data_IF_560946434046
#
_entry.id   IF_560946434046
#
_cell.length_a   1.000
_cell.length_b   1.000
_cell.length_c   1.000
_cell.angle_alpha   90.00
_cell.angle_beta   90.00
_cell.angle_gamma   90.00
#
_symmetry.space_group_name_H-M   'P 1'
#
loop_
_entity.id
_entity.type
_entity.pdbx_description
1 polymer ?
#
# COMPACT_ATOMS: atom_id res chain seq x y z
N UNK A 1 -34.91 -8.85 26.52
CA UNK A 1 -35.66 -10.08 25.32
C UNK A 1 -34.73 -11.04 24.93
N UNK A 2 -34.98 -12.58 26.26
CA UNK A 2 -34.16 -13.66 25.45
C UNK A 2 -35.06 -14.20 24.64
N UNK A 3 -34.32 -14.59 23.33
CA UNK A 3 -34.44 -15.44 22.26
C UNK A 3 -34.64 -16.93 22.76
N UNK A 4 -35.63 -17.64 22.83
CA UNK A 4 -35.52 -19.02 23.45
C UNK A 4 -34.34 -19.12 22.33
N UNK A 5 -33.86 -20.95 23.10
CA UNK A 5 -33.09 -21.39 22.15
C UNK A 5 -33.78 -22.36 21.48
N UNK A 6 -33.63 -21.89 19.93
CA UNK A 6 -34.33 -22.27 19.02
C UNK A 6 -33.67 -23.85 18.63
N UNK A 7 -34.87 -24.90 18.05
CA UNK A 7 -34.54 -26.05 17.94
C UNK A 7 -34.46 -25.60 16.43
N UNK A 8 -32.88 -26.42 15.97
CA UNK A 8 -32.53 -25.51 14.76
C UNK A 8 -32.59 -26.66 13.82
N UNK A 9 -33.15 -28.11 14.11
CA UNK A 9 -33.33 -29.17 13.62
C UNK A 9 -34.78 -29.14 13.17
N UNK A 10 -35.87 -28.43 14.32
CA UNK A 10 -36.98 -28.57 13.52
C UNK A 10 -36.89 -27.35 12.22
N UNK A 11 -36.61 -26.50 12.81
CA UNK A 11 -36.13 -25.08 11.68
C UNK A 11 -35.67 -25.17 9.89
N UNK A 12 -35.03 -25.94 9.89
CA UNK A 12 -34.15 -26.74 8.71
C UNK A 12 -35.31 -27.78 8.30
N UNK A 13 -35.56 -28.71 8.97
CA UNK A 13 -36.97 -29.19 8.45
C UNK A 13 -38.43 -28.55 7.83
N UNK A 14 -39.07 -27.26 8.78
CA UNK A 14 -39.75 -27.01 8.43
C UNK A 14 -39.55 -26.40 7.02
N UNK A 15 -38.11 -25.98 7.27
CA UNK A 15 -37.85 -24.83 5.58
C UNK A 15 -37.71 -25.28 4.11
N UNK A 16 -37.70 -26.48 4.87
CA UNK A 16 -37.48 -27.65 3.30
C UNK A 16 -39.15 -27.84 3.03
N UNK A 17 -39.71 -28.19 4.17
CA UNK A 17 -41.43 -28.53 3.22
C UNK A 17 -42.05 -27.15 2.88
N UNK A 18 -41.17 -25.99 3.31
CA UNK A 18 -41.72 -24.46 2.34
C UNK A 18 -41.51 -25.02 1.22
N UNK A 19 -40.04 -24.96 0.82
CA UNK A 19 -39.30 -24.75 -0.20
C UNK A 19 -39.86 -25.83 -1.09
N UNK A 20 -40.47 -26.69 -0.88
CA UNK A 20 -41.40 -27.89 -1.81
C UNK A 20 -40.51 -29.28 -1.76
N UNK A 21 -39.76 -29.20 -0.59
CA UNK A 21 -38.81 -30.73 -0.84
C UNK A 21 -37.26 -30.67 -0.47
N UNK A 22 -36.80 -31.40 -0.37
CA UNK A 22 -35.20 -31.34 0.09
C UNK A 22 -34.41 -31.03 -1.13
N UNK A 23 -35.01 -31.16 -2.76
CA UNK A 23 -33.98 -30.84 -3.83
C UNK A 23 -34.27 -29.32 -4.15
N UNK A 24 -35.15 -28.89 -4.07
CA UNK A 24 -35.67 -27.32 -3.99
C UNK A 24 -34.74 -26.77 -2.99
N UNK A 25 -34.97 -26.93 -1.60
CA UNK A 25 -34.17 -26.68 -1.21
C UNK A 25 -32.50 -26.20 -1.28
N UNK A 26 -32.27 -27.72 -1.26
CA UNK A 26 -30.44 -27.64 -1.71
C UNK A 26 -30.30 -27.26 -2.87
N UNK A 27 -31.17 -26.65 -4.17
CA UNK A 27 -30.69 -26.05 -5.32
C UNK A 27 -31.15 -24.50 -5.21
N UNK A 28 -31.44 -24.05 -4.43
CA UNK A 28 -32.14 -22.64 -3.74
C UNK A 28 -30.71 -22.72 -2.88
N UNK A 29 -30.78 -22.91 -2.03
CA UNK A 29 -29.14 -22.84 -0.97
C UNK A 29 -28.19 -22.69 -1.70
N UNK A 30 -27.76 -23.80 -2.73
CA UNK A 30 -26.57 -23.94 -3.27
C UNK A 30 -26.24 -22.16 -4.27
N UNK A 31 -27.69 -21.73 -4.86
CA UNK A 31 -27.64 -20.42 -5.87
C UNK A 31 -26.94 -19.57 -4.81
N UNK A 32 -27.49 -19.36 -3.72
CA UNK A 32 -27.34 -18.35 -2.76
C UNK A 32 -25.83 -18.68 -2.26
N UNK A 33 -24.56 -19.91 -2.24
CA UNK A 33 -23.69 -20.08 -1.65
C UNK A 33 -23.16 -20.05 -3.05
N UNK A 34 -23.16 -20.44 -4.35
CA UNK A 34 -22.67 -19.48 -5.54
C UNK A 34 -22.49 -17.97 -5.27
N UNK A 35 -23.32 -17.04 -5.41
CA UNK A 35 -23.14 -15.41 -4.88
C UNK A 35 -22.37 -15.33 -3.99
N UNK A 36 -22.42 -15.64 -2.71
CA UNK A 36 -21.27 -15.57 -1.74
C UNK A 36 -20.45 -16.03 -2.16
N UNK A 37 -19.58 -17.56 -2.77
CA UNK A 37 -18.62 -17.59 -3.16
C UNK A 37 -18.18 -17.00 -4.08
N UNK A 38 -19.35 -16.43 -5.26
CA UNK A 38 -18.88 -15.26 -6.35
C UNK A 38 -17.55 -13.92 -5.65
N UNK A 39 -18.48 -13.67 -4.51
CA UNK A 39 -18.25 -12.58 -3.72
C UNK A 39 -16.65 -12.73 -2.59
N UNK A 40 -16.57 -14.05 -2.20
CA UNK A 40 -15.36 -14.48 -1.20
C UNK A 40 -14.17 -14.98 -2.63
N UNK A 41 -14.50 -14.78 -3.84
CA UNK A 41 -12.84 -15.23 -4.80
C UNK A 41 -12.80 -13.97 -5.16
N UNK A 42 -11.74 -13.50 -4.14
CA UNK A 42 -10.89 -12.12 -4.26
C UNK A 42 -9.76 -12.63 -4.85
N UNK A 43 -9.32 -11.48 -5.43
CA UNK A 43 -7.54 -11.97 -6.06
C UNK A 43 -6.70 -11.56 -5.02
N UNK A 44 -6.52 -12.31 -3.66
CA UNK A 44 -5.97 -12.18 -2.58
C UNK A 44 -4.35 -11.83 -2.78
N UNK A 45 -3.63 -12.35 -4.02
CA UNK A 45 -2.49 -11.94 -4.74
C UNK A 45 -2.49 -10.63 -4.80
N UNK A 46 -2.75 -9.93 -5.79
CA UNK A 46 -3.28 -8.28 -5.95
C UNK A 46 -3.71 -7.52 -4.63
N UNK A 47 -4.73 -8.21 -3.46
CA UNK A 47 -4.43 -7.25 -2.23
C UNK A 47 -3.21 -7.21 -1.27
N UNK A 48 -2.62 -8.40 -1.30
CA UNK A 48 -1.21 -8.67 -0.43
C UNK A 48 -0.33 -7.63 -0.92
N UNK A 49 -0.07 -7.72 -2.43
CA UNK A 49 0.64 -7.02 -3.17
C UNK A 49 0.37 -5.30 -2.77
N UNK A 50 -0.59 -4.83 -2.83
CA UNK A 50 -1.14 -3.57 -2.48
C UNK A 50 -1.27 -3.22 -0.61
N UNK A 51 -1.66 -4.04 -0.15
CA UNK A 51 -1.12 -3.84 1.28
C UNK A 51 0.21 -4.11 1.93
N UNK A 52 1.07 -5.00 0.92
CA UNK A 52 2.38 -5.04 1.49
C UNK A 52 3.26 -3.43 1.06
N UNK A 53 3.32 -3.16 -0.10
CA UNK A 53 3.35 -1.82 -0.26
C UNK A 53 3.25 -0.86 0.15
N UNK A 54 2.26 -0.45 0.45
CA UNK A 54 1.03 0.30 1.22
C UNK A 54 2.10 0.56 3.29
N UNK A 55 1.94 -0.85 3.80
CA UNK A 55 2.74 -0.94 5.16
C UNK A 55 4.43 -0.79 4.99
N UNK A 56 4.92 -1.16 4.07
CA UNK A 56 6.36 -0.96 3.68
C UNK A 56 6.75 0.68 3.55
N UNK A 57 5.98 1.39 2.66
CA UNK A 57 5.59 2.38 2.45
C UNK A 57 5.70 3.54 4.46
N UNK A 58 4.54 3.18 4.53
CA UNK A 58 4.32 4.00 6.07
C UNK A 58 5.51 3.56 6.94
N UNK A 59 6.17 2.28 6.58
CA UNK A 59 7.32 2.14 7.50
C UNK A 59 8.31 3.07 7.64
N UNK A 60 8.61 3.40 6.12
CA UNK A 60 9.66 3.95 5.87
C UNK A 60 9.36 5.65 6.35
N UNK A 61 8.05 5.71 6.22
CA UNK A 61 7.80 7.35 6.62
C UNK A 61 7.59 7.14 7.86
N UNK A 62 7.54 6.68 8.92
CA UNK A 62 7.61 6.79 10.71
C UNK A 62 8.90 6.56 10.88
N UNK A 63 10.09 5.87 10.13
CA UNK A 63 11.34 5.99 10.34
C UNK A 63 11.99 7.49 9.93
N UNK A 64 11.57 7.84 8.45
CA UNK A 64 12.15 9.07 7.99
C UNK A 64 11.35 10.15 9.25
N UNK A 65 10.47 9.93 9.44
CA UNK A 65 10.10 11.40 10.63
C UNK A 65 9.84 11.22 11.89
N UNK A 66 11.03 10.24 12.42
CA UNK A 66 11.56 9.86 13.57
C UNK A 66 12.83 10.62 13.61
N UNK A 67 13.91 10.04 12.73
CA UNK A 67 14.91 10.38 12.68
C UNK A 67 14.86 11.62 11.86
N UNK A 68 14.08 12.65 10.99
CA UNK A 68 14.19 13.73 10.85
C UNK A 68 13.93 15.19 12.17
N UNK A 69 13.32 14.32 13.01
CA UNK A 69 12.42 15.06 13.93
C UNK A 69 13.01 14.28 15.26
N UNK A 70 14.44 14.96 15.81
CA UNK A 70 14.63 13.71 16.69
C UNK A 70 13.92 13.62 18.27
N UNK A 71 13.62 15.03 18.73
CA UNK A 71 12.56 15.44 20.01
C UNK A 71 11.43 14.96 19.39
N UNK A 72 10.63 14.56 18.04
CA UNK A 72 9.32 13.79 18.34
C UNK A 72 9.41 12.57 19.22
N UNK A 73 7.99 12.18 20.23
CA UNK A 73 8.12 11.30 20.74
C UNK A 73 7.69 9.82 20.40
N UNK A 74 7.71 8.87 20.93
CA UNK A 74 7.09 7.73 20.12
C UNK A 74 5.76 7.76 18.93
N UNK A 75 5.86 8.30 17.84
CA UNK A 75 4.80 7.68 16.87
C UNK A 75 4.10 6.72 16.76
N UNK A 76 4.97 5.87 17.41
CA UNK A 76 4.00 4.12 17.17
C UNK A 76 2.59 4.63 18.11
N UNK A 77 3.15 5.43 19.47
CA UNK A 77 2.30 5.08 21.03
C UNK A 77 1.59 6.70 20.49
N UNK A 78 1.65 7.57 19.41
CA UNK A 78 0.58 8.41 18.91
C UNK A 78 -0.66 7.71 18.28
N UNK A 79 -0.40 6.68 17.60
CA UNK A 79 -1.38 6.28 16.95
C UNK A 79 -1.60 7.15 15.26
N UNK A 80 -1.16 7.55 14.99
CA UNK A 80 -1.11 8.46 13.49
C UNK A 80 -1.48 7.77 12.52
N UNK A 81 -2.50 8.15 11.71
CA UNK A 81 -3.03 7.41 10.42
C UNK A 81 -1.77 7.43 9.16
N UNK A 82 -2.00 6.77 7.89
CA UNK A 82 -0.88 7.08 7.06
C UNK A 82 -1.11 8.18 6.47
N UNK A 83 -2.22 9.08 6.57
CA UNK A 83 -2.86 10.34 5.58
C UNK A 83 -2.22 11.57 6.84
N UNK A 84 -1.61 11.37 8.21
CA UNK A 84 -1.77 11.88 9.24
C UNK A 84 -0.19 12.31 9.01
N UNK A 85 0.88 10.90 8.86
CA UNK A 85 2.26 10.66 8.78
C UNK A 85 2.78 11.75 7.37
N UNK A 86 1.76 11.40 6.36
CA UNK A 86 2.25 12.33 4.99
C UNK A 86 1.79 13.44 5.22
N UNK A 87 1.01 14.25 5.60
CA UNK A 87 0.78 15.55 5.92
C UNK A 87 2.06 16.21 7.13
N UNK A 88 3.13 15.35 7.50
CA UNK A 88 4.22 15.63 8.15
C UNK A 88 5.12 15.58 7.47
N UNK A 89 5.07 15.21 6.32
CA UNK A 89 6.29 15.12 5.05
C UNK A 89 6.90 16.78 4.76
N UNK A 90 8.06 17.10 4.85
CA UNK A 90 8.52 18.32 4.82
C UNK A 90 8.64 18.53 2.90
N UNK A 91 7.52 18.92 2.63
CA UNK A 91 7.47 18.77 1.13
C UNK A 91 8.16 20.35 -0.10
N UNK A 92 9.10 20.90 1.05
CA UNK A 92 10.08 21.91 0.75
C UNK A 92 11.26 21.40 0.02
N UNK A 93 11.08 19.94 1.11
CA UNK A 93 12.67 18.94 0.34
C UNK A 93 12.12 18.69 -1.09
N UNK A 94 13.43 18.54 -2.05
CA UNK A 94 13.09 18.39 -3.33
C UNK A 94 12.75 16.57 -3.38
N UNK A 95 13.13 16.16 -3.06
CA UNK A 95 13.34 14.65 -2.86
C UNK A 95 12.37 13.88 -2.50
N UNK A 96 11.77 14.89 -1.53
CA UNK A 96 10.06 14.60 -1.06
C UNK A 96 8.89 14.35 -2.06
N UNK A 97 9.48 16.09 -2.21
CA UNK A 97 7.92 16.63 -3.26
C UNK A 97 8.14 16.01 -4.56
N UNK A 98 9.12 15.35 -4.91
CA UNK A 98 9.17 14.25 -6.02
C UNK A 98 8.27 13.43 -5.81
N UNK A 99 8.13 12.48 -4.66
CA UNK A 99 7.24 11.26 -4.15
C UNK A 99 6.21 11.47 -3.60
N UNK A 100 5.72 12.78 -3.36
CA UNK A 100 4.57 13.18 -2.38
C UNK A 100 3.40 12.30 -3.44
N UNK A 101 3.06 12.99 -4.41
CA UNK A 101 2.05 12.52 -5.58
C UNK A 101 1.70 11.33 -5.26
N UNK A 102 2.76 9.83 -5.78
CA UNK A 102 2.32 8.96 -5.65
C UNK A 102 2.45 8.20 -4.55
N UNK A 103 2.72 8.23 -3.36
CA UNK A 103 2.21 8.12 -1.56
C UNK A 103 1.45 8.36 -1.34
N UNK A 104 0.30 9.45 -1.84
CA UNK A 104 -1.14 10.11 -2.02
C UNK A 104 -2.01 8.84 -2.63
N UNK A 105 -0.89 8.49 -3.55
CA UNK A 105 -1.81 7.64 -4.86
C UNK A 105 -2.33 6.31 -4.50
N UNK A 106 -1.11 5.89 -3.84
CA UNK A 106 -1.17 4.68 -2.89
C UNK A 106 -1.91 4.63 -1.81
N UNK A 107 -2.66 5.36 -1.30
CA UNK A 107 -3.39 5.79 -0.66
C UNK A 107 -4.62 5.36 -0.82
N UNK A 108 -4.38 6.32 -1.88
CA UNK A 108 -5.67 6.35 -2.96
C UNK A 108 -6.20 4.69 -3.27
N UNK A 109 -5.67 3.88 -3.54
CA UNK A 109 -5.44 2.56 -3.75
C UNK A 109 -5.94 2.10 -3.02
N UNK A 110 -5.14 2.19 -1.58
CA UNK A 110 -5.83 1.35 -0.50
C UNK A 110 -6.70 1.28 -0.32
N UNK A 111 -7.45 2.61 -0.24
CA UNK A 111 -8.69 3.02 0.16
C UNK A 111 -10.15 2.47 -0.56
N UNK A 112 -9.04 2.46 -2.42
CA UNK A 112 -10.24 1.86 -3.05
C UNK A 112 -10.27 0.05 -2.77
N UNK A 113 -9.22 -0.31 -2.80
CA UNK A 113 -9.24 -1.85 -1.76
C UNK A 113 -10.18 -2.49 -0.58
N UNK A 114 -9.98 -1.13 0.45
CA UNK A 114 -10.52 -1.16 1.44
C UNK A 114 -12.16 -1.70 1.21
N UNK A 115 -12.73 -0.70 0.53
CA UNK A 115 -14.13 -0.55 0.47
C UNK A 115 -14.63 -1.75 -1.29
N UNK A 116 -13.97 -2.05 -1.98
CA UNK A 116 -14.12 -2.61 -3.27
C UNK A 116 -12.58 -4.16 -3.14
N UNK A 117 -12.72 -5.00 -2.76
CA UNK A 117 -12.21 -6.12 -3.07
C UNK A 117 -11.53 -6.51 -4.27
N UNK A 118 -12.72 -5.81 -5.62
CA UNK A 118 -12.10 -6.51 -6.57
C UNK A 118 -11.41 -5.05 -6.83
N UNK A 119 -10.94 -3.91 -6.15
CA UNK A 119 -9.65 -3.47 -7.19
C UNK A 119 -8.66 -3.55 -6.95
N UNK A 120 -8.32 -2.86 -8.51
CA UNK A 120 -7.38 -3.64 -9.60
C UNK A 120 -6.43 -1.80 -9.42
N UNK A 121 -4.79 -2.18 -9.76
CA UNK A 121 -3.98 -0.75 -10.09
C UNK A 121 -4.14 -0.50 -11.20
N UNK A 122 -4.56 0.53 -11.64
CA UNK A 122 -4.91 1.01 -13.00
C UNK A 122 -3.75 1.38 -13.89
N UNK A 123 -3.98 1.87 -14.80
CA UNK A 123 -2.74 2.86 -15.68
C UNK A 123 -2.94 3.75 -15.56
N UNK A 124 -4.17 4.34 -15.44
CA UNK A 124 -3.98 6.32 -14.63
C UNK A 124 -3.16 6.04 -13.23
N UNK A 125 -3.22 5.32 -12.51
CA UNK A 125 -2.40 4.84 -10.81
C UNK A 125 -0.66 5.03 -11.49
N UNK A 126 -0.80 3.93 -12.45
CA UNK A 126 0.90 3.55 -12.40
C UNK A 126 1.28 4.98 -13.05
N UNK A 127 0.39 5.98 -14.24
CA UNK A 127 0.35 7.01 -14.97
C UNK A 127 1.26 8.02 -13.37
N UNK A 128 0.82 7.88 -12.16
CA UNK A 128 0.76 8.84 -11.10
C UNK A 128 2.63 8.59 -10.48
N UNK A 129 2.70 7.67 -10.62
CA UNK A 129 3.84 6.75 -9.77
C UNK A 129 4.97 7.13 -10.93
N UNK A 130 5.17 7.21 -12.18
CA UNK A 130 5.57 7.68 -13.31
C UNK A 130 5.84 9.15 -13.73
N UNK A 131 4.87 10.03 -13.34
CA UNK A 131 5.29 10.61 -13.04
C UNK A 131 6.27 11.49 -11.97
N UNK A 132 6.92 10.87 -10.99
CA UNK A 132 7.89 11.20 -10.75
C UNK A 132 9.41 10.90 -11.40
N UNK A 133 9.92 12.02 -12.64
CA UNK A 133 10.60 12.11 -13.37
C UNK A 133 11.72 10.89 -13.19
N UNK A 134 12.57 10.81 -11.68
CA UNK A 134 13.59 10.23 -10.76
C UNK A 134 13.10 8.87 -10.65
N UNK A 135 12.06 8.78 -10.48
CA UNK A 135 11.19 7.60 -10.33
C UNK A 135 11.76 6.88 -12.10
N UNK A 136 10.67 7.04 -12.74
CA UNK A 136 11.00 6.83 -14.07
C UNK A 136 12.35 6.51 -15.05
N UNK A 137 13.03 7.43 -14.74
CA UNK A 137 14.34 7.30 -14.99
C UNK A 137 15.42 6.16 -14.54
N UNK A 138 15.09 6.26 -13.38
CA UNK A 138 15.65 4.97 -12.47
C UNK A 138 15.08 3.82 -13.10
N UNK A 139 13.96 3.34 -13.41
CA UNK A 139 13.41 2.17 -14.06
C UNK A 139 13.49 2.33 -15.07
N UNK A 140 13.39 3.04 -15.96
CA UNK A 140 13.96 3.02 -17.69
C UNK A 140 15.64 2.25 -17.83
N UNK A 141 16.32 2.95 -16.68
CA UNK A 141 17.89 2.43 -16.64
C UNK A 141 18.15 1.45 -16.48
N UNK A 142 17.20 0.17 -15.74
CA UNK A 142 17.76 -0.68 -14.90
C UNK A 142 17.75 -2.16 -16.02
N UNK A 143 18.65 -2.54 -15.86
CA UNK A 143 19.17 -3.72 -17.76
C UNK A 143 18.12 -4.70 -17.85
N UNK A 144 18.19 -4.95 -19.19
CA UNK A 144 17.45 -6.28 -19.68
C UNK A 144 16.78 -7.20 -18.78
N UNK A 145 18.33 -7.27 -18.11
CA UNK A 145 18.35 -8.69 -17.18
C UNK A 145 17.32 -8.82 -15.78
N UNK A 146 16.41 -7.32 -15.59
CA UNK A 146 16.16 -7.24 -14.43
C UNK A 146 14.80 -6.94 -15.34
N UNK A 147 14.22 -8.19 -16.35
CA UNK A 147 13.01 -7.95 -16.64
C UNK A 147 11.67 -6.96 -15.54
N UNK A 148 11.52 -5.95 -15.84
CA UNK A 148 10.25 -4.85 -15.60
C UNK A 148 9.21 -5.08 -16.26
N UNK A 149 8.05 -5.97 -16.09
CA UNK A 149 6.97 -5.55 -16.77
C UNK A 149 6.26 -4.24 -16.78
N UNK A 150 5.61 -3.42 -18.03
CA UNK A 150 4.80 -2.40 -17.49
C UNK A 150 3.54 -2.81 -16.47
N UNK A 151 3.02 -3.56 -15.98
CA UNK A 151 1.97 -4.32 -15.25
C UNK A 151 2.14 -3.28 -14.28
N UNK A 152 0.65 -2.37 -14.26
CA UNK A 152 0.35 -1.44 -12.87
C UNK A 152 0.83 -1.83 -11.39
N UNK A 153 0.31 -2.66 -11.39
CA UNK A 153 0.92 -3.51 -9.79
C UNK A 153 2.62 -3.73 -9.62
N UNK A 154 3.14 -3.96 -11.02
CA UNK A 154 4.73 -4.05 -10.39
C UNK A 154 5.31 -2.40 -10.85
N UNK A 155 4.89 -1.43 -11.04
CA UNK A 155 5.13 0.00 -11.37
C UNK A 155 4.83 0.50 -9.81
N UNK A 156 3.62 0.15 -9.30
CA UNK A 156 3.26 -0.21 -8.05
C UNK A 156 4.83 0.17 -6.79
N UNK A 157 4.75 -1.39 -7.00
CA UNK A 157 5.43 -1.84 -6.35
C UNK A 157 7.13 -1.66 -6.05
N UNK A 158 7.88 -1.21 -7.57
CA UNK A 158 9.49 -0.45 -7.20
C UNK A 158 8.91 0.92 -7.04
N UNK A 159 7.99 1.47 -7.20
CA UNK A 159 7.88 2.60 -6.71
C UNK A 159 7.47 2.65 -5.16
N UNK A 160 7.30 2.01 -4.63
CA UNK A 160 7.22 1.91 -2.96
C UNK A 160 8.51 1.35 -2.48
N UNK A 161 9.55 0.67 -3.42
CA UNK A 161 10.60 0.36 -2.99
C UNK A 161 11.78 1.73 -3.12
N UNK A 162 11.49 2.65 -4.31
CA UNK A 162 12.01 3.97 -4.66
C UNK A 162 11.73 4.98 -3.32
N UNK A 163 10.37 4.85 -2.99
CA UNK A 163 10.19 5.69 -1.50
C UNK A 163 10.65 5.41 -0.40
N UNK A 164 11.12 4.31 -0.39
CA UNK A 164 12.03 3.59 0.68
C UNK A 164 13.38 4.19 0.75
N UNK A 165 13.79 4.00 -0.46
CA UNK A 165 15.31 4.74 -0.64
C UNK A 165 15.32 6.02 -0.54
N UNK A 166 14.84 6.74 -1.32
CA UNK A 166 14.37 8.09 -1.03
C UNK A 166 14.59 8.53 0.40
N UNK A 167 13.55 8.34 1.32
CA UNK A 167 13.49 8.54 2.62
C UNK A 167 14.78 8.22 3.20
N UNK A 168 15.17 7.08 2.89
CA UNK A 168 16.34 6.29 3.61
C UNK A 168 17.94 7.31 3.26
N UNK A 169 17.82 7.66 1.89
CA UNK A 169 19.36 7.83 1.40
C UNK A 169 19.36 9.11 1.92
N UNK A 170 18.91 10.20 2.83
CA UNK A 170 18.76 11.34 3.20
C UNK A 170 20.00 11.28 4.56
N UNK A 171 19.79 9.98 5.55
CA UNK A 171 20.34 9.59 6.19
C UNK A 171 21.40 8.66 6.15
N UNK A 172 21.96 8.34 5.26
CA UNK A 172 22.89 7.29 4.53
C UNK A 172 24.34 7.58 4.80
N UNK A 173 25.10 6.70 5.59
CA UNK A 173 26.61 7.14 5.46
C UNK A 173 26.85 7.77 3.96
N UNK A 174 26.31 6.76 2.99
CA UNK A 174 26.83 7.25 1.74
C UNK A 174 26.54 8.73 1.31
N UNK A 175 25.02 9.10 1.38
CA UNK A 175 24.79 10.86 1.34
C UNK A 175 25.18 11.36 2.13
N UNK A 176 25.68 11.30 3.49
CA UNK A 176 27.02 11.89 4.24
C UNK A 176 27.80 12.19 3.60
N UNK A 177 28.47 11.27 3.30
CA UNK A 177 30.23 10.96 2.97
C UNK A 177 29.69 11.89 1.69
N UNK A 178 29.09 11.70 0.31
CA UNK A 178 28.67 13.07 -0.96
C UNK A 178 28.51 14.48 -0.84
N UNK A 179 27.64 14.94 -0.01
CA UNK A 179 27.16 15.48 0.74
C UNK A 179 28.75 16.60 1.36
N UNK A 180 29.76 15.71 1.79
CA UNK A 180 30.90 16.23 2.56
C UNK A 180 31.72 16.67 1.15
N UNK A 181 31.90 15.74 0.53
CA UNK A 181 32.63 15.69 -0.38
C UNK A 181 32.33 17.15 -1.66
N UNK A 182 31.46 16.62 -1.74
CA UNK A 182 30.93 18.36 -2.40
C UNK A 182 30.94 19.65 -1.75
N UNK A 183 30.93 19.14 -0.35
CA UNK A 183 31.01 20.84 0.45
C UNK A 183 32.34 20.54 0.20
N UNK A 184 34.06 20.14 0.34
CA UNK A 184 34.99 19.77 0.37
C UNK A 184 35.35 20.43 -1.07
N UNK A 185 34.90 19.94 -2.16
CA UNK A 185 34.98 20.37 -3.67
C UNK A 185 34.78 21.94 -3.55
N UNK A 186 33.68 22.28 -3.36
CA UNK A 186 33.37 23.47 -3.59
C UNK A 186 34.04 24.60 -2.91
N UNK A 187 34.36 24.41 -1.60
CA UNK A 187 34.25 25.23 -0.69
C UNK A 187 35.97 25.04 -0.11
N UNK A 188 36.71 23.97 -0.15
CA UNK A 188 37.96 23.44 0.34
C UNK A 188 37.58 22.66 1.32
N UNK A 189 38.98 21.48 2.12
CA UNK A 189 38.77 20.98 2.99
C UNK A 189 38.68 22.11 4.71
N UNK A 190 38.02 21.89 5.30
CA UNK A 190 38.36 22.32 6.66
C UNK A 190 38.74 21.42 7.77
N UNK A 191 40.56 22.16 7.61
CA UNK A 191 41.28 21.10 8.74
C UNK A 191 40.81 21.37 9.46
N UNK A 192 40.66 20.04 10.12
CA UNK A 192 40.77 20.26 12.06
C UNK A 192 41.68 19.42 12.22
#
# INVERSE_FOLDING_TARGET
MNIPEHDHDAIVRRAIELLGGKQEFFAEADRELADVNGRWKQNVEVIGRILRAHLFVEYYIGEYLAKANPRLGALGEAKISFAQKVALLDASNTDIALILPGIKRLNKIRNRLAHNLDAQVTEEDATVFLGSNRFAALRAARTAEQAQTNEPIEILEDFAKHVAMALNYEFSPLSKAIYQAIQEVQFGRSET
#
